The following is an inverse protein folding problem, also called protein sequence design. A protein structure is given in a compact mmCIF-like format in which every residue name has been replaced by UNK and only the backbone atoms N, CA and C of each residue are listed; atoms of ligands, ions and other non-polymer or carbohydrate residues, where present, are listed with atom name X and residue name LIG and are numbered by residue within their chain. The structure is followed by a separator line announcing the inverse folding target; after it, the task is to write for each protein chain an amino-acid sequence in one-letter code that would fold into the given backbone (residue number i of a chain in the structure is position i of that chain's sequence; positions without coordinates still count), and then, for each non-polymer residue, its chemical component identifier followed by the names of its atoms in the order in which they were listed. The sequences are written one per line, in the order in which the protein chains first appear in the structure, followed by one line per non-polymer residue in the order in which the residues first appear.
data_IF_562996892247
#
_entry.id   IF_562996892247
#
_cell.length_a   1.000
_cell.length_b   1.000
_cell.length_c   1.000
_cell.angle_alpha   90.00
_cell.angle_beta   90.00
_cell.angle_gamma   90.00
#
_symmetry.space_group_name_H-M   'P 1'
#
loop_
_entity.id
_entity.type
_entity.pdbx_description
1 polymer ?
#
# COMPACT_ATOMS: atom_id res chain seq x y z
N UNK A 1 10.47 -21.73 -4.07
CA UNK A 1 11.87 -21.75 -4.56
C UNK A 1 12.56 -20.60 -3.55
N UNK A 2 13.70 -20.03 -3.89
CA UNK A 2 14.11 -18.79 -3.47
C UNK A 2 13.77 -17.79 -4.87
N UNK A 3 12.46 -16.55 -4.32
CA UNK A 3 12.61 -15.60 -5.50
C UNK A 3 13.82 -14.98 -5.57
N UNK A 4 14.32 -14.59 -7.12
CA UNK A 4 15.34 -14.32 -7.50
C UNK A 4 15.56 -12.77 -7.53
N UNK A 5 16.68 -12.01 -7.73
CA UNK A 5 16.39 -10.56 -7.96
C UNK A 5 15.99 -9.94 -9.03
N UNK A 6 16.13 -11.04 -10.26
CA UNK A 6 16.11 -10.45 -11.29
C UNK A 6 14.65 -10.51 -12.27
N UNK A 7 13.81 -11.61 -10.96
CA UNK A 7 12.14 -11.65 -11.55
C UNK A 7 11.68 -10.42 -10.49
N UNK A 8 12.27 -9.71 -9.44
CA UNK A 8 11.25 -8.73 -8.47
C UNK A 8 11.99 -7.77 -9.29
N UNK A 9 12.66 -7.61 -10.25
CA UNK A 9 13.68 -6.61 -11.24
C UNK A 9 12.52 -6.56 -12.70
N UNK A 10 12.01 -7.53 -12.81
CA UNK A 10 11.15 -8.18 -14.09
C UNK A 10 10.03 -7.53 -13.61
N UNK A 11 9.44 -7.83 -12.14
CA UNK A 11 7.92 -7.26 -11.75
C UNK A 11 7.67 -5.59 -11.81
N UNK A 12 8.64 -5.18 -11.05
CA UNK A 12 9.21 -3.69 -10.88
C UNK A 12 9.28 -2.94 -12.24
N UNK A 13 9.53 -3.58 -13.42
CA UNK A 13 10.12 -3.18 -14.70
C UNK A 13 8.74 -3.20 -15.60
N UNK A 14 7.21 -4.11 -15.17
CA UNK A 14 6.16 -3.87 -15.59
C UNK A 14 5.65 -2.63 -16.17
N UNK A 15 5.70 -1.95 -15.13
CA UNK A 15 5.69 -0.27 -15.35
C UNK A 15 6.36 0.82 -15.68
N UNK A 16 5.89 1.60 -16.76
CA UNK A 16 6.59 2.38 -17.49
C UNK A 16 6.82 3.65 -16.87
N UNK A 17 7.89 3.70 -15.41
CA UNK A 17 7.99 5.18 -14.92
C UNK A 17 9.18 5.71 -15.56
N UNK A 18 9.10 7.33 -15.54
CA UNK A 18 10.64 7.23 -15.52
C UNK A 18 11.42 7.42 -14.70
N UNK A 19 11.34 7.06 -13.67
CA UNK A 19 12.60 6.61 -12.44
C UNK A 19 12.25 5.36 -12.12
N UNK A 20 12.97 4.20 -12.69
CA UNK A 20 12.71 2.83 -11.73
C UNK A 20 13.34 2.64 -10.07
N UNK A 21 12.39 1.93 -9.38
CA UNK A 21 12.86 0.82 -8.34
C UNK A 21 14.37 0.27 -8.47
N UNK A 22 15.45 1.13 -8.03
CA UNK A 22 16.48 0.50 -8.09
C UNK A 22 16.90 -0.40 -6.75
N UNK A 23 17.52 -1.58 -6.93
CA UNK A 23 17.55 -2.40 -5.52
C UNK A 23 19.21 -2.04 -4.99
N UNK A 24 19.58 -2.04 -3.59
CA UNK A 24 20.84 -2.04 -3.30
C UNK A 24 21.27 -3.66 -3.36
N UNK A 25 22.43 -3.81 -3.43
CA UNK A 25 23.64 -4.72 -3.36
C UNK A 25 23.29 -5.12 -2.09
N UNK A 26 23.10 -7.00 -1.47
CA UNK A 26 22.92 -7.07 -0.59
C UNK A 26 24.59 -6.75 0.33
N UNK A 27 24.36 -6.19 1.78
CA UNK A 27 25.04 -5.56 2.89
C UNK A 27 25.28 -4.17 2.43
N UNK A 28 24.37 -3.35 1.44
CA UNK A 28 25.06 -1.82 1.15
C UNK A 28 23.93 -1.58 2.25
N UNK A 29 24.69 -0.89 3.32
CA UNK A 29 23.46 0.04 4.41
C UNK A 29 23.86 1.05 4.52
N UNK A 30 24.50 1.78 3.52
CA UNK A 30 24.79 3.62 2.82
C UNK A 30 23.32 3.86 2.98
N UNK A 31 22.68 5.01 3.62
CA UNK A 31 21.56 5.87 4.14
C UNK A 31 20.50 4.47 3.94
N UNK A 32 20.74 3.72 4.88
CA UNK A 32 19.29 3.26 4.87
C UNK A 32 18.98 3.40 6.25
N UNK A 33 17.33 3.28 6.76
CA UNK A 33 17.14 3.88 8.25
C UNK A 33 17.51 2.74 8.89
N UNK A 34 17.71 3.12 9.96
CA UNK A 34 17.76 2.13 10.83
C UNK A 34 17.05 1.25 11.31
N UNK A 35 15.87 1.58 11.46
CA UNK A 35 15.09 0.04 11.98
C UNK A 35 15.21 -1.32 10.42
N UNK A 36 15.91 -0.60 9.33
CA UNK A 36 16.10 -1.36 8.04
C UNK A 36 17.30 -1.61 8.07
N UNK A 37 18.27 -2.21 8.70
CA UNK A 37 19.47 -1.85 9.15
C UNK A 37 19.90 -3.47 9.40
N UNK A 38 18.98 -4.35 9.79
CA UNK A 38 18.63 -5.94 10.24
C UNK A 38 18.66 -6.42 8.34
N UNK A 39 17.77 -5.94 7.67
CA UNK A 39 17.43 -6.03 6.15
C UNK A 39 18.79 -5.95 5.57
N UNK A 40 19.10 -5.09 5.62
CA UNK A 40 20.46 -4.90 4.28
C UNK A 40 21.61 -5.27 4.46
N UNK A 41 22.07 -5.46 6.14
CA UNK A 41 23.54 -6.16 6.61
C UNK A 41 23.10 -7.87 6.12
N UNK A 42 21.47 -8.71 5.58
CA UNK A 42 21.35 -9.83 5.32
C UNK A 42 21.59 -10.65 4.05
N UNK A 43 22.21 -11.37 3.94
CA UNK A 43 22.46 -12.08 2.60
C UNK A 43 21.20 -13.24 2.31
N UNK A 44 20.74 -13.57 3.90
CA UNK A 44 19.36 -14.53 3.18
C UNK A 44 18.09 -14.18 3.16
N UNK A 45 17.52 -14.32 2.42
CA UNK A 45 16.35 -14.15 2.10
C UNK A 45 15.07 -14.32 3.23
N UNK A 46 15.19 -15.19 4.15
CA UNK A 46 14.83 -15.32 5.14
C UNK A 46 14.60 -14.72 6.21
N UNK A 47 15.87 -14.43 6.53
CA UNK A 47 16.24 -13.61 7.41
C UNK A 47 15.67 -12.50 7.26
N UNK A 48 15.92 -11.52 6.30
CA UNK A 48 15.30 -10.15 5.50
C UNK A 48 13.62 -10.38 6.22
N UNK A 49 13.14 -11.27 5.33
CA UNK A 49 11.64 -11.08 5.74
C UNK A 49 10.94 -11.57 7.36
N UNK A 50 12.05 -12.03 7.92
CA UNK A 50 11.72 -11.99 9.52
C UNK A 50 11.79 -10.79 10.10
N UNK A 51 12.68 -9.81 9.54
CA UNK A 51 13.04 -8.61 10.06
C UNK A 51 12.17 -7.79 9.82
N UNK A 52 12.13 -7.96 7.88
CA UNK A 52 11.08 -6.56 7.58
C UNK A 52 9.18 -6.94 8.42
N UNK A 53 8.81 -8.42 8.47
CA UNK A 53 8.00 -8.71 9.20
C UNK A 53 7.47 -8.26 10.76
N UNK A 54 8.99 -8.12 11.05
CA UNK A 54 9.11 -7.61 12.76
C UNK A 54 8.78 -5.85 12.51
N UNK A 55 8.62 -5.55 11.84
CA UNK A 55 8.57 -3.82 11.47
C UNK A 55 7.03 -3.97 11.64
N UNK A 56 5.81 -4.53 11.11
CA UNK A 56 4.75 -4.47 11.10
C UNK A 56 4.25 -4.32 12.44
N UNK A 57 3.03 -3.49 12.80
CA UNK A 57 2.29 -2.99 13.55
C UNK A 57 1.18 -4.26 13.51
N UNK A 58 1.04 -4.90 14.70
CA UNK A 58 0.54 -6.36 14.53
C UNK A 58 -1.36 -5.45 14.70
N UNK A 59 -1.84 -4.12 15.07
CA UNK A 59 -2.78 -3.93 15.04
C UNK A 59 -3.40 -3.40 13.80
N UNK A 60 -1.93 -3.33 12.74
CA UNK A 60 -2.86 -3.72 11.28
C UNK A 60 -3.00 -4.43 10.78
N UNK A 61 -1.67 -5.77 11.05
CA UNK A 61 -1.76 -6.98 10.28
C UNK A 61 -3.15 -7.40 10.97
N UNK A 62 -4.05 -7.43 12.01
CA UNK A 62 -4.91 -7.96 12.90
C UNK A 62 -6.62 -6.89 12.14
N UNK A 63 -6.14 -5.87 11.20
CA UNK A 63 -7.20 -5.04 10.45
C UNK A 63 -7.09 -5.41 8.92
N UNK A 64 -5.99 -6.15 8.22
CA UNK A 64 -6.07 -6.99 6.70
C UNK A 64 -4.98 -8.20 7.32
N UNK A 65 -6.62 -9.05 7.98
CA UNK A 65 -6.32 -10.59 8.30
C UNK A 65 -5.48 -11.58 6.98
N UNK A 66 -6.63 -11.61 5.92
CA UNK A 66 -5.87 -11.84 4.70
C UNK A 66 -4.76 -11.76 3.99
N UNK A 67 -4.38 -10.38 3.61
CA UNK A 67 -2.92 -10.01 3.28
C UNK A 67 -2.07 -10.11 4.41
N UNK A 68 -2.21 -9.75 5.68
CA UNK A 68 -1.42 -10.21 6.74
C UNK A 68 -1.27 -12.34 6.53
N UNK A 69 -2.16 -13.19 5.98
CA UNK A 69 -1.89 -14.01 6.33
C UNK A 69 -0.79 -14.25 4.72
N UNK A 70 -1.04 -14.09 3.64
CA UNK A 70 -0.19 -14.11 2.78
C UNK A 70 1.20 -13.51 2.96
N UNK A 71 1.39 -12.16 3.93
CA UNK A 71 2.74 -11.60 4.29
C UNK A 71 3.04 -12.84 4.83
N UNK A 72 2.31 -13.77 5.64
CA UNK A 72 3.03 -14.63 6.91
C UNK A 72 3.24 -16.17 5.86
N UNK A 73 2.84 -16.26 4.80
CA UNK A 73 3.24 -17.81 4.03
C UNK A 73 3.71 -17.39 2.82
N UNK A 74 3.44 -16.38 2.25
CA UNK A 74 4.13 -16.37 0.81
C UNK A 74 5.27 -15.29 0.75
N UNK A 75 5.70 -14.76 1.45
CA UNK A 75 6.46 -13.59 1.16
C UNK A 75 8.36 -14.33 1.55
N UNK A 76 8.50 -14.37 0.31
CA UNK A 76 9.88 -14.78 0.05
C UNK A 76 11.16 -14.30 0.08
N UNK A 77 10.91 -13.17 -0.29
CA UNK A 77 12.26 -12.35 -0.13
C UNK A 77 11.66 -10.66 0.27
N UNK A 78 12.36 -10.24 0.85
CA UNK A 78 12.56 -8.30 1.79
C UNK A 78 13.70 -7.56 0.50
N UNK A 79 13.68 -7.08 -0.64
CA UNK A 79 14.85 -6.25 -0.84
C UNK A 79 14.92 -4.32 -0.54
N UNK A 80 15.93 -4.27 0.28
CA UNK A 80 16.02 -2.70 0.17
C UNK A 80 16.05 -2.10 -1.26
N UNK A 81 15.73 -1.18 -1.80
CA UNK A 81 16.33 -0.51 -3.21
C UNK A 81 16.08 1.49 -2.82
N UNK A 82 16.08 1.71 -3.92
CA UNK A 82 16.10 3.86 -4.30
C UNK A 82 14.92 3.91 -4.95
N UNK A 83 13.89 4.96 -4.91
CA UNK A 83 12.80 5.37 -6.15
C UNK A 83 12.92 7.04 -5.76
N UNK A 84 13.10 7.62 -6.76
CA UNK A 84 13.22 8.98 -6.51
C UNK A 84 14.18 9.88 -5.38
N UNK A 85 15.17 9.15 -4.75
CA UNK A 85 16.23 9.38 -3.66
C UNK A 85 16.04 8.64 -2.53
N UNK A 86 14.57 8.07 -2.53
CA UNK A 86 13.69 7.48 -1.68
C UNK A 86 14.23 6.14 -0.76
N UNK A 87 14.51 5.73 0.29
CA UNK A 87 14.87 4.50 0.44
C UNK A 87 13.73 3.94 0.20
N UNK A 88 13.31 2.95 -0.09
CA UNK A 88 12.03 1.87 0.03
C UNK A 88 12.08 0.14 0.32
N UNK A 89 11.58 -0.36 0.99
CA UNK A 89 11.66 -2.01 1.20
C UNK A 89 10.58 -2.39 0.23
N UNK A 90 11.14 -3.34 -0.91
CA UNK A 90 10.41 -4.03 -1.94
C UNK A 90 10.22 -5.58 -1.31
N UNK A 91 8.88 -6.01 -1.23
CA UNK A 91 8.52 -7.37 -0.66
C UNK A 91 8.17 -8.07 -1.63
N UNK A 92 8.63 -8.92 -2.16
CA UNK A 92 8.43 -10.03 -3.01
C UNK A 92 7.60 -11.48 -2.51
N UNK A 93 6.67 -11.70 -3.04
CA UNK A 93 5.43 -12.94 -2.62
C UNK A 93 5.65 -13.88 -3.30
N UNK A 94 5.90 -15.30 -3.24
CA UNK A 94 6.01 -16.26 -4.13
C UNK A 94 4.20 -16.59 -3.75
N UNK A 95 3.57 -16.58 -4.78
CA UNK A 95 2.19 -16.94 -4.77
C UNK A 95 2.25 -18.10 -5.84
N UNK A 96 0.80 -18.79 -5.51
CA UNK A 96 0.69 -20.16 -6.38
C UNK A 96 -1.17 -20.13 -6.51
N UNK A 97 -1.39 -20.03 -7.78
CA UNK A 97 -2.82 -20.39 -8.58
C UNK A 97 -2.25 -21.29 -9.81
N UNK A 98 -4.13 -21.82 -9.76
CA UNK A 98 -3.33 -23.86 -10.44
C UNK A 98 -2.12 -23.84 -10.50
N UNK A 99 -1.67 -24.18 -9.22
CA UNK A 99 -0.25 -25.09 -9.60
C UNK A 99 0.82 -23.81 -10.61
N UNK A 100 0.36 -22.68 -11.22
CA UNK A 100 1.57 -22.08 -11.99
C UNK A 100 2.11 -21.02 -10.65
N UNK A 101 3.39 -20.62 -11.04
CA UNK A 101 3.76 -19.77 -9.95
C UNK A 101 3.85 -18.44 -10.10
N UNK A 102 3.51 -17.20 -9.57
CA UNK A 102 3.79 -15.69 -9.94
C UNK A 102 4.91 -15.52 -8.83
N UNK A 103 5.11 -14.16 -8.97
CA UNK A 103 6.32 -13.27 -8.15
C UNK A 103 4.90 -11.97 -8.49
N UNK A 104 4.91 -11.50 -7.26
CA UNK A 104 4.33 -10.34 -7.11
C UNK A 104 4.61 -9.29 -5.66
N UNK A 105 4.50 -8.01 -6.02
CA UNK A 105 5.58 -7.10 -5.56
C UNK A 105 5.01 -5.86 -4.65
N UNK A 106 4.87 -5.61 -4.02
CA UNK A 106 4.77 -4.39 -3.28
C UNK A 106 6.08 -3.33 -2.74
N UNK A 107 5.63 -1.85 -2.21
CA UNK A 107 6.71 -1.11 -2.55
C UNK A 107 6.37 -0.23 -1.03
N UNK A 108 6.88 -0.57 0.22
CA UNK A 108 6.48 -0.08 1.51
C UNK A 108 7.81 1.40 1.38
N UNK A 109 7.53 2.46 1.82
CA UNK A 109 8.37 3.76 2.03
C UNK A 109 8.99 4.14 3.34
N UNK A 110 10.21 4.64 3.47
CA UNK A 110 10.35 5.11 4.92
C UNK A 110 9.41 5.57 5.72
N UNK A 111 9.34 5.11 6.87
CA UNK A 111 8.12 5.87 7.42
C UNK A 111 8.74 7.14 7.89
N UNK A 112 10.01 7.68 8.45
CA UNK A 112 10.27 9.04 8.14
C UNK A 112 9.57 10.46 7.22
N UNK A 113 9.21 9.88 6.10
CA UNK A 113 8.67 10.70 5.59
C UNK A 113 7.06 10.99 6.00
N UNK A 114 6.11 10.38 6.62
CA UNK A 114 5.15 10.61 7.34
C UNK A 114 5.41 11.40 8.43
N UNK A 115 6.63 11.79 8.68
CA UNK A 115 6.77 12.31 10.39
C UNK A 115 5.87 13.62 10.08
N UNK A 116 6.37 14.72 9.08
CA UNK A 116 5.77 16.08 9.20
C UNK A 116 4.66 16.14 8.49
N UNK A 117 4.22 15.25 8.00
CA UNK A 117 2.96 14.64 6.97
C UNK A 117 1.83 14.95 7.95
N UNK A 118 0.92 16.46 7.68
CA UNK A 118 -0.58 16.87 8.51
C UNK A 118 -1.65 15.78 7.13
N UNK A 119 -1.93 14.81 7.80
CA UNK A 119 -3.34 13.89 7.89
C UNK A 119 -4.27 14.46 7.29
N UNK A 120 -5.05 14.99 6.38
CA UNK A 120 -6.00 15.74 5.81
C UNK A 120 -7.17 15.05 6.52
N UNK A 121 -7.97 14.81 7.11
CA UNK A 121 -8.96 14.10 8.01
C UNK A 121 -8.72 13.12 8.94
N UNK A 122 -7.51 13.19 9.81
CA UNK A 122 -7.09 12.05 10.51
C UNK A 122 -7.90 11.38 11.53
N UNK A 123 -8.52 12.15 11.88
CA UNK A 123 -10.21 11.61 12.89
C UNK A 123 -10.68 10.23 11.99
N UNK A 124 -11.02 10.60 9.78
CA UNK A 124 -11.62 9.43 9.69
C UNK A 124 -10.53 8.08 9.66
N UNK A 125 -9.44 8.63 9.60
CA UNK A 125 -8.27 7.57 9.15
C UNK A 125 -8.48 6.90 10.52
N UNK A 126 -8.54 5.02 10.07
CA UNK A 126 -8.33 3.95 11.64
C UNK A 126 -6.77 4.50 12.29
N UNK A 127 -6.71 4.27 13.46
CA UNK A 127 -5.86 4.58 14.20
C UNK A 127 -4.62 3.52 14.02
N UNK A 128 -5.02 2.10 13.58
CA UNK A 128 -3.59 0.95 13.08
C UNK A 128 -3.17 1.49 11.91
N UNK A 129 -3.40 2.36 10.85
CA UNK A 129 -3.54 2.76 9.12
C UNK A 129 -2.42 4.22 9.73
N UNK A 130 -2.90 5.07 10.61
CA UNK A 130 -2.46 6.16 11.46
C UNK A 130 -0.94 5.81 11.67
N UNK A 131 -0.89 4.46 12.42
CA UNK A 131 -0.01 4.19 13.37
C UNK A 131 1.11 3.49 12.25
N UNK A 132 0.61 2.57 11.18
CA UNK A 132 1.11 1.95 10.53
C UNK A 132 2.39 2.82 9.56
N UNK A 133 1.57 4.58 8.89
CA UNK A 133 2.14 5.06 7.80
C UNK A 133 3.54 6.33 9.21
N UNK A 134 3.53 5.92 10.77
CA UNK A 134 4.38 6.88 10.96
C UNK A 134 5.40 6.14 11.78
N UNK A 135 5.02 4.20 11.93
CA UNK A 135 6.47 3.25 12.64
C UNK A 135 6.65 2.48 11.77
N UNK A 136 5.70 1.56 10.15
CA UNK A 136 5.77 0.66 9.65
C UNK A 136 6.40 1.18 8.41
N UNK A 137 5.72 2.24 7.66
CA UNK A 137 5.89 2.67 5.96
C UNK A 137 4.93 4.04 5.68
N UNK A 138 5.64 5.08 5.14
CA UNK A 138 4.79 5.91 4.98
C UNK A 138 4.11 5.84 3.37
N UNK A 139 3.51 4.67 3.30
CA UNK A 139 2.65 4.40 2.06
C UNK A 139 3.25 2.84 1.70
N UNK A 140 2.12 2.24 1.37
CA UNK A 140 2.82 0.50 0.85
C UNK A 140 2.01 0.25 -0.58
N UNK A 141 2.22 0.34 -1.56
CA UNK A 141 1.26 0.16 -2.41
C UNK A 141 2.28 -1.15 -3.70
N UNK A 142 1.36 -1.15 -4.53
CA UNK A 142 2.32 -1.91 -6.07
C UNK A 142 3.29 -1.38 -6.82
N UNK A 143 3.96 -2.34 -7.72
CA UNK A 143 4.89 -1.06 -8.50
C UNK A 143 4.34 -0.21 -9.10
N UNK A 144 3.12 0.18 -9.50
CA UNK A 144 2.70 1.01 -10.59
C UNK A 144 2.38 2.08 -9.60
N UNK A 145 3.09 2.63 -7.91
CA UNK A 145 2.94 3.54 -7.24
C UNK A 145 2.04 4.07 -6.81
N UNK A 146 0.47 3.00 -6.80
CA UNK A 146 -0.93 3.89 -6.46
C UNK A 146 -1.88 2.71 -5.79
N UNK A 147 -1.17 1.42 -6.48
CA UNK A 147 -2.72 0.29 -6.55
C UNK A 147 -2.44 -0.50 -5.19
N UNK A 148 -3.64 -1.02 -5.05
CA UNK A 148 -3.45 -2.53 -3.64
C UNK A 148 -2.62 -2.00 -2.62
N UNK A 149 -2.72 -0.66 -1.95
CA UNK A 149 -2.56 -0.98 -0.61
C UNK A 149 -2.92 0.51 -0.19
N UNK A 150 -2.28 0.96 1.39
CA UNK A 150 -2.68 2.58 1.70
C UNK A 150 -1.11 3.36 0.98
N UNK A 151 -2.00 4.58 0.33
CA UNK A 151 -1.14 5.48 -0.28
C UNK A 151 -0.20 6.30 0.41
N UNK A 152 0.72 6.79 0.19
CA UNK A 152 1.56 7.82 0.45
C UNK A 152 0.38 9.05 1.53
N UNK A 153 0.83 9.63 2.71
CA UNK A 153 0.81 11.10 3.32
C UNK A 153 0.09 11.72 2.25
N UNK A 154 1.83 12.20 1.37
CA UNK A 154 2.00 13.00 0.40
C UNK A 154 0.78 13.02 -0.45
N UNK A 155 0.24 12.00 -0.87
CA UNK A 155 -0.55 11.70 -1.98
C UNK A 155 -2.01 11.56 -1.86
N UNK A 156 -1.98 11.55 -0.64
CA UNK A 156 -3.68 11.47 0.24
C UNK A 156 -3.82 12.53 -0.58
N UNK A 157 -5.35 12.36 -1.40
CA UNK A 157 -6.12 13.55 -1.64
C UNK A 157 -7.76 12.74 -1.74
N UNK A 158 -8.11 13.99 -1.81
CA UNK A 158 -10.08 13.59 -1.80
C UNK A 158 -10.11 13.35 -3.29
N UNK A 159 -11.64 12.67 -3.48
CA UNK A 159 -12.24 11.50 -4.43
C UNK A 159 -12.39 12.66 -5.22
N UNK A 160 -13.17 14.05 -4.78
CA UNK A 160 -13.14 14.62 -6.10
C UNK A 160 -11.77 16.27 -6.65
N UNK A 161 -10.82 15.74 -5.59
CA UNK A 161 -9.32 15.96 -6.70
C UNK A 161 -8.36 15.18 -6.85
N UNK A 162 -8.87 13.81 -6.82
CA UNK A 162 -8.43 13.00 -7.73
C UNK A 162 -8.82 13.26 -9.28
N UNK A 163 -10.14 13.37 -9.49
CA UNK A 163 -10.72 13.59 -10.27
C UNK A 163 -10.44 15.40 -10.96
N UNK A 164 -9.66 15.90 -10.76
CA UNK A 164 -9.14 17.16 -10.95
C UNK A 164 -10.43 18.11 -10.79
N UNK A 165 -11.35 17.88 -9.84
CA UNK A 165 -12.57 18.77 -9.54
C UNK A 165 -12.30 19.39 -8.27
N UNK A 166 -11.41 19.33 -7.72
CA UNK A 166 -11.30 20.24 -6.11
C UNK A 166 -12.43 21.05 -5.48
N UNK A 167 -12.93 21.59 -6.13
CA UNK A 167 -14.19 22.76 -5.55
C UNK A 167 -15.75 21.77 -5.47
N UNK A 168 -15.64 20.40 -6.00
CA UNK A 168 -16.85 19.56 -6.20
C UNK A 168 -16.88 18.95 -7.46
N UNK A 169 -17.72 17.92 -7.75
CA UNK A 169 -18.19 16.87 -8.55
C UNK A 169 -19.74 17.89 -9.22
N UNK A 170 -20.04 18.24 -10.04
CA UNK A 170 -21.71 18.22 -10.71
C UNK A 170 -22.28 17.41 -9.87
N UNK A 171 -24.22 18.08 -9.51
CA UNK A 171 -24.99 17.30 -9.16
C UNK A 171 -25.15 15.94 -10.15
N UNK A 172 -24.99 16.51 -11.84
CA UNK A 172 -25.28 15.15 -12.64
C UNK A 172 -24.03 14.14 -12.57
N UNK A 173 -23.74 14.16 -11.85
CA UNK A 173 -22.28 13.16 -12.08
C UNK A 173 -21.78 12.11 -10.36
N UNK A 174 -22.95 13.17 -9.42
CA UNK A 174 -22.38 12.20 -8.05
C UNK A 174 -24.45 12.14 -7.59
N UNK A 175 -23.76 11.14 -6.58
CA UNK A 175 -25.84 11.15 -6.18
C UNK A 175 -25.76 12.12 -4.81
N UNK A 176 -27.12 12.50 -4.89
CA UNK A 176 -27.28 13.77 -3.94
C UNK A 176 -27.25 13.76 -2.49
N UNK A 177 -27.39 12.04 -2.33
CA UNK A 177 -27.59 11.78 -1.27
C UNK A 177 -26.26 11.43 -0.41
N UNK A 178 -25.51 11.25 -0.95
CA UNK A 178 -23.99 10.82 -1.10
C UNK A 178 -23.13 11.20 -0.06
N UNK A 179 -22.10 10.80 0.52
CA UNK A 179 -20.98 11.60 1.05
C UNK A 179 -20.38 12.79 -0.11
N UNK A 180 -19.92 14.21 0.43
CA UNK A 180 -19.38 15.04 -0.17
C UNK A 180 -18.09 14.44 -0.77
N UNK A 181 -18.21 14.39 -2.41
CA UNK A 181 -16.54 13.91 -3.05
C UNK A 181 -15.53 14.79 -2.81
N UNK A 182 -15.40 16.32 -1.79
CA UNK A 182 -14.25 16.68 -1.67
C UNK A 182 -14.13 16.44 0.13
N UNK A 183 -14.83 15.64 0.34
CA UNK A 183 -14.94 14.81 2.23
C UNK A 183 -14.52 13.36 2.24
N UNK A 184 -14.29 12.84 0.46
CA UNK A 184 -13.83 11.56 0.77
C UNK A 184 -12.38 11.16 0.01
N UNK A 185 -12.00 10.83 1.21
CA UNK A 185 -10.33 10.89 1.27
C UNK A 185 -9.59 9.78 0.42
N UNK A 186 -8.87 9.56 0.01
CA UNK A 186 -9.03 8.82 -1.18
C UNK A 186 -7.64 7.67 -0.58
N UNK A 187 -7.61 6.56 0.08
CA UNK A 187 -6.89 5.93 0.85
C UNK A 187 -6.25 4.55 0.18
N UNK A 188 -6.76 3.94 -0.73
CA UNK A 188 -5.99 2.93 -1.85
C UNK A 188 -7.12 2.68 -3.18
N UNK A 189 -6.72 1.93 -4.27
CA UNK A 189 -7.04 2.08 -5.36
C UNK A 189 -6.56 0.14 -5.42
N UNK A 190 -7.76 -0.14 -6.55
CA UNK A 190 -7.19 -1.36 -7.03
C UNK A 190 -8.35 -1.31 -8.51
N UNK A 191 -7.68 -1.58 -9.66
CA UNK A 191 -8.72 -1.33 -11.05
C UNK A 191 -9.54 0.26 -11.08
N UNK A 192 -10.60 -0.39 -11.00
CA UNK A 192 -11.87 1.06 -11.18
C UNK A 192 -12.44 1.27 -9.57
N UNK A 193 -11.69 0.51 -8.46
CA UNK A 193 -12.25 0.71 -6.96
C UNK A 193 -11.43 1.81 -6.13
N UNK A 194 -12.17 2.69 -5.39
CA UNK A 194 -11.66 3.62 -5.37
C UNK A 194 -11.75 3.44 -3.77
N UNK A 195 -11.05 3.17 -2.48
CA UNK A 195 -11.16 2.91 -1.08
C UNK A 195 -11.02 4.52 -0.84
N UNK A 196 -12.50 5.36 -0.01
CA UNK A 196 -12.37 6.01 0.62
C UNK A 196 -13.07 5.96 1.96
N UNK A 197 -12.29 7.13 2.81
CA UNK A 197 -12.46 7.71 4.55
C UNK A 197 -13.04 8.53 4.23
N UNK A 198 -13.96 9.19 5.21
CA UNK A 198 -14.96 10.46 5.30
C UNK A 198 -15.17 10.52 6.74
N UNK A 199 -14.51 11.64 7.26
CA UNK A 199 -15.27 12.36 8.80
C UNK A 199 -16.93 12.64 8.84
N UNK A 200 -17.54 12.09 7.75
CA UNK A 200 -19.03 12.39 7.60
C UNK A 200 -19.24 10.83 7.66
N UNK A 201 -18.83 9.82 7.44
CA UNK A 201 -18.91 8.21 7.98
C UNK A 201 -18.84 7.76 9.42
N UNK A 202 -19.91 6.65 9.71
CA UNK A 202 -19.24 6.21 11.10
C UNK A 202 -17.98 5.82 11.61
N UNK A 203 -17.29 6.25 12.52
CA UNK A 203 -15.64 5.60 13.02
C UNK A 203 -15.56 4.46 12.41
N UNK A 204 -14.76 3.93 11.99
CA UNK A 204 -14.58 2.86 10.97
C UNK A 204 -14.86 1.93 10.07
N UNK A 205 -15.66 2.97 9.82
CA UNK A 205 -16.24 2.75 8.06
C UNK A 205 -15.52 3.43 6.92
N UNK A 206 -15.42 2.78 6.19
CA UNK A 206 -15.16 2.74 4.14
C UNK A 206 -16.32 3.02 3.21
N UNK A 207 -15.98 3.77 2.49
CA UNK A 207 -16.80 3.35 1.04
C UNK A 207 -16.09 3.14 -0.37
N UNK A 208 -16.34 1.97 -0.84
CA UNK A 208 -15.40 1.88 -2.48
C UNK A 208 -16.64 3.15 -2.94
N UNK A 209 -15.76 3.73 -4.08
CA UNK A 209 -16.49 4.24 -5.29
C UNK A 209 -16.21 3.71 -6.61
N UNK A 210 -16.52 2.82 -7.04
CA UNK A 210 -16.87 1.61 -8.56
C UNK A 210 -17.03 2.79 -9.79
N UNK A 211 -16.53 2.64 -10.51
CA UNK A 211 -16.57 3.65 -12.05
C UNK A 211 -17.69 4.86 -11.59
N UNK A 212 -17.03 5.26 -10.95
CA UNK A 212 -17.75 6.71 -10.10
C UNK A 212 -18.80 6.64 -9.42
N UNK A 213 -19.31 5.75 -9.11
CA UNK A 213 -20.53 5.41 -8.37
C UNK A 213 -20.13 5.09 -6.86
N UNK A 214 -20.27 5.89 -5.65
CA UNK A 214 -19.88 5.61 -4.36
C UNK A 214 -20.95 4.04 -3.70
N UNK A 215 -20.40 3.23 -3.01
CA UNK A 215 -21.26 1.99 -2.31
C UNK A 215 -21.49 2.41 -1.47
N UNK A 216 -22.43 1.21 -0.40
CA UNK A 216 -22.89 1.68 1.13
C UNK A 216 -21.84 1.52 1.68
N UNK A 217 -21.60 2.14 2.97
CA UNK A 217 -20.56 2.47 3.51
C UNK A 217 -20.40 0.88 4.56
N UNK A 218 -19.22 0.34 4.76
CA UNK A 218 -18.67 -1.01 5.25
C UNK A 218 -17.58 -0.73 5.87
N UNK A 219 -17.00 -1.94 6.75
CA UNK A 219 -16.06 -1.98 7.43
C UNK A 219 -14.68 -2.01 6.64
N UNK A 220 -13.68 -0.62 7.31
CA UNK A 220 -12.48 -0.29 6.60
C UNK A 220 -11.28 -1.01 6.42
N UNK A 221 -11.53 -2.45 7.33
CA UNK A 221 -10.92 -3.08 7.34
C UNK A 221 -11.04 -4.03 6.50
N UNK A 222 -12.14 -4.58 6.14
CA UNK A 222 -12.46 -5.38 5.08
C UNK A 222 -12.54 -4.78 3.73
N UNK A 223 -13.00 -3.59 3.71
CA UNK A 223 -12.38 -3.23 2.19
C UNK A 223 -10.86 -3.01 1.66
N UNK A 224 -9.88 -2.75 3.05
CA UNK A 224 -8.50 -2.47 2.69
C UNK A 224 -7.75 -3.71 2.81
N UNK A 225 -8.11 -4.61 3.29
CA UNK A 225 -8.12 -6.07 2.92
C UNK A 225 -7.84 -6.67 1.81
N UNK A 226 -9.25 -6.83 1.37
CA UNK A 226 -9.20 -7.12 -0.09
C UNK A 226 -9.10 -6.45 -1.13
N UNK A 227 -8.54 -5.12 -0.52
CA UNK A 227 -8.20 -4.06 -2.11
C UNK A 227 -6.61 -4.44 -1.97
N UNK A 228 -5.87 -4.68 -0.57
CA UNK A 228 -4.59 -5.29 -0.49
C UNK A 228 -4.43 -7.13 -1.14
N UNK A 229 -5.13 -7.68 -1.24
CA UNK A 229 -4.72 -9.22 -1.90
C UNK A 229 -5.32 -9.07 -2.95
N UNK A 230 -6.38 -8.12 -3.88
CA UNK A 230 -6.59 -7.74 -5.37
C UNK A 230 -5.44 -8.08 -6.01
N UNK A 231 -4.48 -7.49 -5.63
CA UNK A 231 -3.61 -8.36 -6.63
C UNK A 231 -2.77 -9.66 -6.49
N UNK A 232 -2.75 -10.03 -5.72
CA UNK A 232 -2.66 -11.95 -5.63
C UNK A 232 -4.01 -12.54 -6.79
N UNK A 233 -5.11 -12.14 -6.67
CA UNK A 233 -6.42 -12.74 -7.18
C UNK A 233 -6.16 -12.01 -8.77
N UNK A 234 -5.55 -11.79 -9.13
CA UNK A 234 -5.51 -11.17 -10.49
C UNK A 234 -5.14 -12.16 -11.58
N UNK A 235 -5.59 -13.23 -11.13
CA UNK A 235 -4.70 -14.34 -12.89
C UNK A 235 -5.92 -15.55 -12.90
N UNK A 236 -6.74 -15.05 -12.60
CA UNK A 236 -7.97 -16.66 -12.77
C UNK A 236 -9.37 -15.92 -13.70
#
# INVERSE_FOLDING_TARGET
MTVETTEIEEVLGRFAHSEPVVLAEPGSAADVPEPWQPIAHSDAAQARCRAAISLWNSDLLHLVPGFARALATELADVRIGRLAGEAVLVYALEHYDDDQRHVVCWIGWDPALARDAELRFAEAIPAPIRRFYRETHAGFVAPDWMSNGPIQPRHLQTYAEYLGCPEGLPESNWPPDAVDPTRLLLLATSGDSHLCVSPDLPPGQALTVYGGVPEPPEDVGGLLDETMTAQLDEFA
#
